data_IF_477034243283
#
_entry.id   IF_477034243283
#
_cell.length_a   1.000
_cell.length_b   1.000
_cell.length_c   1.000
_cell.angle_alpha   90.00
_cell.angle_beta   90.00
_cell.angle_gamma   90.00
#
_symmetry.space_group_name_H-M   'P 1'
#
loop_
_entity.id
_entity.type
_entity.pdbx_description
1 polymer ?
#
# COMPACT_ATOMS: atom_id res chain seq x y z
N UNK A 1 -14.76 44.65 16.68
CA UNK A 1 -13.80 44.65 17.42
C UNK A 1 -13.38 43.20 16.78
N UNK A 2 -13.82 42.22 17.05
CA UNK A 2 -12.81 41.21 16.88
C UNK A 2 -12.09 40.88 15.25
N UNK A 3 -13.15 41.56 14.51
CA UNK A 3 -12.02 41.75 13.03
C UNK A 3 -11.04 42.65 13.02
N UNK A 4 -10.95 43.45 13.61
CA UNK A 4 -9.85 44.33 13.79
C UNK A 4 -8.59 43.97 14.55
N UNK A 5 -9.14 42.97 15.58
CA UNK A 5 -7.97 42.65 16.50
C UNK A 5 -7.25 41.05 15.44
N UNK A 6 -8.20 40.34 14.86
CA UNK A 6 -7.89 39.03 14.09
C UNK A 6 -7.14 39.86 12.25
N UNK A 7 -7.54 40.98 12.37
CA UNK A 7 -7.35 41.33 10.88
C UNK A 7 -7.75 40.56 9.77
N UNK A 8 -9.25 40.39 10.01
CA UNK A 8 -10.03 39.73 8.83
C UNK A 8 -11.24 39.98 8.42
N UNK A 9 -11.68 40.12 7.97
CA UNK A 9 -12.94 40.34 7.06
C UNK A 9 -14.33 40.20 8.35
N UNK A 10 -14.83 41.23 8.31
CA UNK A 10 -16.15 41.02 9.29
C UNK A 10 -17.34 40.16 8.77
N UNK A 11 -17.21 39.71 7.85
CA UNK A 11 -17.97 38.74 7.29
C UNK A 11 -17.62 37.81 7.79
N UNK A 12 -16.65 37.04 7.99
CA UNK A 12 -15.62 35.62 8.31
C UNK A 12 -15.42 35.39 10.14
N UNK A 13 -16.31 36.81 10.40
CA UNK A 13 -16.19 36.83 12.37
C UNK A 13 -17.06 35.37 12.35
N UNK A 14 -18.49 35.36 12.00
CA UNK A 14 -18.95 34.32 12.35
C UNK A 14 -18.88 32.64 12.31
N UNK A 15 -18.05 32.99 11.66
CA UNK A 15 -16.80 31.13 11.20
C UNK A 15 -15.63 31.30 12.27
N UNK A 16 -15.45 32.08 12.57
CA UNK A 16 -14.29 32.00 13.73
C UNK A 16 -14.87 31.52 14.70
N UNK A 17 -16.14 32.11 15.38
CA UNK A 17 -17.13 31.28 16.37
C UNK A 17 -17.14 30.14 16.15
N UNK A 18 -17.71 29.77 14.89
CA UNK A 18 -18.04 27.95 14.83
C UNK A 18 -17.00 27.03 14.66
N UNK A 19 -15.67 28.19 14.31
CA UNK A 19 -14.05 27.00 14.38
C UNK A 19 -14.01 26.64 15.57
N UNK A 20 -13.94 27.56 16.69
CA UNK A 20 -13.55 28.11 17.98
C UNK A 20 -14.61 26.94 18.92
N UNK A 21 -16.18 26.52 18.40
CA UNK A 21 -16.65 26.08 19.12
C UNK A 21 -16.91 25.00 18.85
N UNK A 22 -16.08 24.08 17.41
CA UNK A 22 -15.62 23.22 16.97
C UNK A 22 -14.63 22.30 17.47
N UNK A 23 -13.66 23.18 17.74
CA UNK A 23 -12.13 23.36 17.86
C UNK A 23 -12.18 22.33 19.55
N UNK A 24 -12.89 23.58 20.35
CA UNK A 24 -13.02 23.55 21.21
C UNK A 24 -14.02 21.89 21.80
N UNK A 25 -14.97 21.47 21.19
CA UNK A 25 -16.24 20.48 21.50
C UNK A 25 -14.87 18.92 20.85
N UNK A 26 -13.88 19.41 19.83
CA UNK A 26 -13.02 18.18 19.39
C UNK A 26 -12.11 17.62 20.54
N UNK A 27 -11.89 19.12 20.77
CA UNK A 27 -11.06 18.65 22.11
C UNK A 27 -11.26 18.10 23.25
N UNK A 28 -12.13 18.67 24.10
CA UNK A 28 -13.13 17.53 25.19
C UNK A 28 -13.44 16.45 24.91
N UNK A 29 -13.87 16.19 23.94
CA UNK A 29 -14.18 14.52 23.27
C UNK A 29 -12.71 13.81 23.20
N UNK A 30 -11.79 14.53 23.10
CA UNK A 30 -10.22 13.50 22.94
C UNK A 30 -9.48 13.75 24.43
N UNK A 31 -10.20 14.37 25.23
CA UNK A 31 -9.36 14.87 26.06
C UNK A 31 -8.21 15.21 26.26
N UNK A 32 -7.78 16.28 25.15
CA UNK A 32 -6.67 16.99 24.54
C UNK A 32 -6.23 18.10 25.86
N UNK A 33 -5.17 18.42 26.61
CA UNK A 33 -4.83 19.26 27.42
C UNK A 33 -4.67 20.44 26.73
N UNK A 34 -3.83 20.13 25.68
CA UNK A 34 -3.23 21.45 24.81
C UNK A 34 -3.38 20.82 23.22
N UNK A 35 -3.74 22.31 22.62
CA UNK A 35 -4.14 22.69 21.22
C UNK A 35 -2.92 23.36 20.53
N UNK A 36 -2.10 22.58 19.41
CA UNK A 36 -0.98 23.01 19.20
C UNK A 36 -1.57 23.95 17.50
N UNK A 37 -1.43 25.28 17.50
CA UNK A 37 -1.13 25.84 16.13
C UNK A 37 -0.04 26.40 15.89
N UNK A 38 0.72 25.53 14.75
CA UNK A 38 2.09 26.18 14.37
C UNK A 38 2.11 27.48 13.48
N UNK A 39 0.90 27.62 12.62
CA UNK A 39 0.48 29.00 12.52
C UNK A 39 1.09 28.92 10.83
N UNK A 40 1.08 27.44 10.38
CA UNK A 40 1.30 27.20 8.73
C UNK A 40 -0.21 27.30 8.05
N UNK A 41 0.41 27.37 6.89
CA UNK A 41 -0.71 27.52 5.80
C UNK A 41 -0.37 26.57 5.03
N UNK A 42 -1.52 25.99 3.97
CA UNK A 42 -1.75 24.92 2.89
C UNK A 42 -0.36 25.47 2.06
N UNK A 43 -0.25 27.00 1.52
CA UNK A 43 0.80 27.12 0.84
C UNK A 43 2.51 27.09 1.63
N UNK A 44 2.73 27.03 2.55
CA UNK A 44 3.83 26.75 3.71
C UNK A 44 3.87 25.46 2.60
N UNK A 45 2.95 24.35 3.39
CA UNK A 45 3.36 23.09 2.70
C UNK A 45 3.48 22.73 1.22
N UNK A 46 2.72 23.29 0.39
CA UNK A 46 3.20 23.43 -0.93
C UNK A 46 4.06 23.73 -1.28
N UNK A 47 4.99 24.72 -0.85
CA UNK A 47 6.12 25.42 -0.67
C UNK A 47 7.21 24.69 -0.51
N UNK A 48 7.24 23.81 0.87
CA UNK A 48 7.78 22.80 1.13
C UNK A 48 8.25 21.27 0.28
N UNK A 49 6.94 21.12 0.14
CA UNK A 49 7.18 19.83 -1.01
C UNK A 49 7.67 20.43 -1.98
N UNK A 50 7.47 21.38 -2.99
CA UNK A 50 8.42 21.85 -3.97
C UNK A 50 10.02 22.23 -3.80
N UNK A 51 10.07 22.62 -2.29
CA UNK A 51 11.67 23.02 -2.19
C UNK A 51 12.25 21.10 -1.93
N UNK A 52 11.51 20.43 -1.17
CA UNK A 52 12.50 19.29 -1.08
C UNK A 52 12.59 18.48 -2.54
N UNK A 53 11.17 18.53 -3.15
CA UNK A 53 11.66 17.60 -4.30
C UNK A 53 12.65 18.36 -5.43
N UNK A 54 12.86 19.40 -5.27
CA UNK A 54 13.73 20.25 -5.83
C UNK A 54 15.38 20.33 -5.06
N UNK A 55 15.24 19.33 -3.92
CA UNK A 55 16.73 19.05 -2.86
C UNK A 55 17.21 20.60 -2.93
N UNK A 56 16.67 21.64 -2.51
CA UNK A 56 16.79 23.27 -1.72
C UNK A 56 16.96 22.61 -0.29
N UNK A 57 16.71 21.71 0.48
CA UNK A 57 16.74 21.15 1.79
C UNK A 57 16.42 19.84 1.76
N UNK A 58 17.17 18.89 2.74
CA UNK A 58 16.83 17.85 3.09
C UNK A 58 15.58 17.62 4.10
N UNK A 59 14.38 17.16 3.65
CA UNK A 59 13.22 16.42 5.06
C UNK A 59 13.85 16.09 5.86
N UNK A 60 13.73 15.93 7.26
CA UNK A 60 14.14 15.14 8.50
C UNK A 60 13.10 14.47 8.54
N UNK A 61 11.36 14.68 7.79
CA UNK A 61 10.33 13.85 8.05
C UNK A 61 10.10 12.80 7.40
N UNK A 62 9.77 11.21 7.07
CA UNK A 62 9.79 10.45 5.83
C UNK A 62 8.02 10.51 6.27
N UNK A 63 7.50 11.07 4.99
CA UNK A 63 5.80 11.27 5.21
C UNK A 63 5.43 9.66 4.51
N UNK A 64 6.43 9.31 3.60
CA UNK A 64 5.80 8.02 3.49
C UNK A 64 6.00 6.85 4.79
N UNK A 65 6.54 6.45 5.92
CA UNK A 65 6.03 6.21 6.91
C UNK A 65 4.85 6.48 7.48
N UNK A 66 4.04 7.87 7.58
CA UNK A 66 3.22 8.30 8.12
C UNK A 66 2.00 7.68 7.30
N UNK A 67 2.19 7.31 5.74
CA UNK A 67 0.91 6.43 5.20
C UNK A 67 1.41 5.23 5.53
N UNK A 68 2.07 4.43 5.97
CA UNK A 68 3.05 3.04 6.23
C UNK A 68 1.69 2.94 7.51
N UNK A 69 2.42 3.86 8.63
CA UNK A 69 1.61 3.85 9.72
C UNK A 69 0.13 3.80 9.71
N UNK A 70 -0.72 4.63 8.93
CA UNK A 70 -2.04 4.70 8.79
C UNK A 70 -2.75 3.64 8.02
N UNK A 71 -1.71 2.56 7.32
CA UNK A 71 -2.27 1.27 6.71
C UNK A 71 -1.95 0.10 7.68
N UNK A 72 -1.10 0.67 8.83
CA UNK A 72 -1.05 -0.53 9.82
C UNK A 72 -2.16 -0.77 10.95
N UNK A 73 -2.62 0.37 10.76
CA UNK A 73 -3.57 1.44 11.45
C UNK A 73 -5.04 0.45 11.07
N UNK A 74 -5.31 0.54 9.60
CA UNK A 74 -6.39 0.33 8.75
C UNK A 74 -5.99 -1.28 9.15
N UNK A 75 -5.41 -2.37 8.77
CA UNK A 75 -4.82 -3.63 8.85
C UNK A 75 -5.19 -4.03 10.03
N UNK A 76 -4.55 -3.52 11.90
CA UNK A 76 -5.13 -3.74 12.65
C UNK A 76 -6.53 -3.23 13.27
N UNK A 77 -7.32 -2.18 12.66
CA UNK A 77 -8.70 -2.26 12.65
C UNK A 77 -9.84 -3.60 12.47
N UNK A 78 -9.52 -3.90 10.91
CA UNK A 78 -10.07 -4.87 9.91
C UNK A 78 -9.18 -6.53 10.75
N UNK A 79 -8.73 -6.76 11.70
CA UNK A 79 -7.78 -8.11 12.44
C UNK A 79 -6.99 -8.53 11.90
N UNK A 80 -6.40 -7.74 10.52
CA UNK A 80 -4.95 -8.45 10.16
C UNK A 80 -4.12 -8.78 10.69
N UNK A 81 -3.64 -9.77 10.43
CA UNK A 81 -1.97 -10.12 11.18
C UNK A 81 -0.41 -9.32 10.39
N UNK A 82 -0.40 -8.80 11.92
CA UNK A 82 0.82 -8.00 11.45
C UNK A 82 2.41 -8.58 11.04
N UNK A 83 1.98 -9.98 11.97
CA UNK A 83 3.31 -11.00 10.95
C UNK A 83 3.14 -11.33 9.76
N UNK A 84 2.33 -11.54 9.22
CA UNK A 84 1.96 -11.86 8.06
C UNK A 84 2.28 -10.85 7.12
N UNK A 85 2.13 -9.46 7.77
CA UNK A 85 1.85 -8.04 6.65
C UNK A 85 3.39 -7.69 6.61
N UNK A 86 4.57 -8.04 7.62
CA UNK A 86 5.51 -8.37 7.62
C UNK A 86 6.25 -8.93 6.91
N UNK A 87 5.80 -10.62 6.96
CA UNK A 87 6.31 -11.70 6.09
C UNK A 87 6.25 -11.00 4.34
N UNK A 88 4.97 -10.65 4.35
CA UNK A 88 4.58 -10.45 2.67
C UNK A 88 5.04 -9.01 2.11
N UNK A 89 5.33 -8.30 2.65
CA UNK A 89 6.06 -7.11 2.58
C UNK A 89 7.76 -7.06 2.66
N UNK A 90 8.12 -7.91 3.18
CA UNK A 90 9.70 -8.20 3.16
C UNK A 90 9.57 -9.29 1.69
N UNK A 91 8.96 -9.94 1.37
CA UNK A 91 8.92 -10.82 0.07
C UNK A 91 8.90 -9.89 -0.65
N UNK A 92 7.62 -9.16 -0.89
CA UNK A 92 7.08 -8.39 -2.05
C UNK A 92 8.42 -7.09 -2.44
N UNK A 93 8.57 -6.60 -1.11
CA UNK A 93 9.85 -5.78 -2.14
C UNK A 93 11.18 -6.06 -2.10
N UNK A 94 11.16 -7.12 -1.40
CA UNK A 94 12.66 -8.20 -2.16
C UNK A 94 12.77 -8.22 -3.55
N UNK A 95 11.42 -9.24 -4.04
CA UNK A 95 11.18 -9.08 -5.22
C UNK A 95 11.04 -8.03 -6.36
N UNK A 96 10.37 -6.81 -5.79
CA UNK A 96 10.37 -5.35 -6.35
C UNK A 96 12.13 -5.22 -6.49
N UNK A 97 13.05 -4.75 -5.59
CA UNK A 97 13.87 -4.65 -5.71
C UNK A 97 15.11 -5.23 -6.50
N UNK A 98 14.70 -6.43 -6.73
CA UNK A 98 15.83 -7.29 -7.93
C UNK A 98 15.38 -7.18 -8.87
N UNK A 99 14.31 -6.71 -9.21
CA UNK A 99 13.45 -6.69 -10.49
C UNK A 99 13.42 -5.12 -11.25
N UNK A 100 14.08 -4.24 -10.42
CA UNK A 100 14.35 -3.10 -10.68
C UNK A 100 14.72 -2.39 -12.11
N UNK A 101 15.29 -3.48 -12.69
CA UNK A 101 16.06 -3.09 -14.37
C UNK A 101 14.51 -3.43 -15.47
N UNK A 102 13.90 -4.40 -14.74
CA UNK A 102 12.69 -4.86 -15.58
C UNK A 102 11.74 -4.06 -15.57
N UNK A 103 10.93 -3.89 -14.09
CA UNK A 103 9.65 -3.10 -14.16
C UNK A 103 10.02 -1.60 -14.51
N UNK A 104 10.70 -0.80 -14.14
CA UNK A 104 10.50 0.41 -14.60
C UNK A 104 9.72 1.54 -13.63
N UNK A 105 9.55 0.47 -12.87
CA UNK A 105 8.92 1.66 -11.19
C UNK A 105 10.12 2.29 -10.32
N UNK A 106 9.70 3.05 -9.72
CA UNK A 106 10.12 4.09 -8.47
C UNK A 106 9.81 3.39 -7.50
N UNK A 107 10.18 4.72 -6.50
CA UNK A 107 10.09 4.72 -5.17
C UNK A 107 8.79 4.62 -4.60
N UNK A 108 7.75 5.62 -5.15
CA UNK A 108 6.17 5.77 -5.04
C UNK A 108 5.93 4.26 -5.61
N UNK A 109 6.06 3.50 -6.45
CA UNK A 109 4.89 2.24 -6.86
C UNK A 109 5.57 1.35 -5.76
N UNK A 110 6.90 1.26 -5.36
CA UNK A 110 7.27 0.12 -4.38
C UNK A 110 6.60 0.71 -2.60
N UNK A 111 5.76 1.58 -2.64
CA UNK A 111 4.96 2.20 -1.64
C UNK A 111 3.93 1.54 -1.95
N UNK A 112 3.11 1.83 -3.11
CA UNK A 112 2.17 0.92 -3.16
C UNK A 112 1.73 -0.56 -2.92
N UNK A 113 3.00 -0.91 -3.26
CA UNK A 113 3.42 -2.38 -2.95
C UNK A 113 3.03 -3.35 -1.76
N UNK A 114 4.05 -2.19 -1.09
CA UNK A 114 3.93 -2.00 0.67
C UNK A 114 2.70 -2.04 1.57
N UNK A 115 2.00 -0.77 0.77
CA UNK A 115 0.54 -0.78 1.86
C UNK A 115 -0.72 -2.08 0.96
N UNK A 116 0.18 -2.27 -0.04
CA UNK A 116 -1.29 -3.48 -0.98
C UNK A 116 -0.45 -4.99 0.15
N UNK A 117 0.65 -5.54 0.40
CA UNK A 117 1.18 -6.16 1.47
C UNK A 117 -0.05 -6.03 2.65
N UNK A 118 0.30 -4.75 3.43
CA UNK A 118 0.16 -4.74 4.55
C UNK A 118 -1.41 -5.26 4.55
N UNK A 119 -2.52 -4.18 3.68
CA UNK A 119 -3.80 -4.21 3.58
C UNK A 119 -4.26 -5.77 2.90
N UNK A 120 -3.54 -6.73 2.34
CA UNK A 120 -3.69 -7.82 1.18
C UNK A 120 -5.09 -8.76 1.70
N UNK A 121 -5.50 -8.32 3.06
CA UNK A 121 -6.58 -9.50 3.95
C UNK A 121 -7.47 -8.83 4.71
N UNK A 122 -7.39 -7.28 4.58
CA UNK A 122 -8.35 -6.60 5.68
C UNK A 122 -9.87 -6.66 5.23
N UNK A 123 -9.77 -7.61 3.75
CA UNK A 123 -11.92 -7.29 3.69
C UNK A 123 -12.06 -8.84 4.32
N UNK A 124 -11.19 -9.77 4.65
CA UNK A 124 -11.97 -10.69 5.18
C UNK A 124 -12.36 -10.46 6.40
N UNK A 125 -12.32 -9.28 7.10
CA UNK A 125 -13.22 -9.20 8.24
C UNK A 125 -14.69 -9.39 8.13
N UNK A 126 -14.72 -8.52 6.58
CA UNK A 126 -15.95 -8.34 5.94
C UNK A 126 -16.72 -9.49 5.28
N UNK A 127 -16.06 -10.29 4.54
CA UNK A 127 -16.44 -11.39 3.73
C UNK A 127 -15.26 -12.48 3.27
N UNK A 128 -15.75 -13.67 4.05
CA UNK A 128 -14.29 -14.26 3.33
C UNK A 128 -14.35 -14.83 1.89
N UNK A 129 -16.22 -14.35 1.40
CA UNK A 129 -16.35 -15.24 -0.01
C UNK A 129 -15.59 -14.32 -0.93
N UNK A 130 -15.65 -12.93 -0.66
CA UNK A 130 -15.29 -11.25 -1.17
C UNK A 130 -14.85 -10.79 -0.84
N UNK A 131 -13.18 -11.41 -0.73
CA UNK A 131 -12.48 -10.91 0.12
C UNK A 131 -11.77 -9.71 -0.50
N UNK A 132 -11.62 -9.73 -1.58
CA UNK A 132 -11.09 -8.72 -2.73
C UNK A 132 -12.32 -7.50 -2.58
N UNK A 133 -12.85 -7.65 -3.43
CA UNK A 133 -13.71 -6.67 -3.70
C UNK A 133 -14.46 -5.96 -1.59
N UNK A 134 -14.37 -6.87 -0.81
CA UNK A 134 -14.44 -6.02 0.72
C UNK A 134 -13.18 -5.40 1.09
N UNK A 135 -12.10 -6.12 0.41
CA UNK A 135 -10.74 -5.08 0.43
C UNK A 135 -10.58 -3.42 0.01
N UNK A 136 -11.10 -3.91 -1.24
CA UNK A 136 -11.10 -2.59 -2.21
C UNK A 136 -12.09 -1.80 -1.51
N UNK A 137 -13.43 -2.06 -1.20
CA UNK A 137 -14.14 -1.24 -0.32
C UNK A 137 -13.81 -0.49 0.55
N UNK A 138 -12.84 -1.21 1.59
CA UNK A 138 -12.13 -0.90 2.49
C UNK A 138 -11.22 0.25 2.25
N UNK A 139 -10.26 -0.21 1.67
CA UNK A 139 -9.30 0.85 0.86
C UNK A 139 -9.65 2.54 0.15
N UNK A 140 -10.87 2.08 -0.59
CA UNK A 140 -11.65 3.07 -1.11
C UNK A 140 -12.20 4.45 -0.43
N UNK A 141 -12.66 3.84 0.66
CA UNK A 141 -13.82 4.66 1.70
C UNK A 141 -12.38 4.77 2.89
N UNK A 142 -11.73 4.55 3.13
CA UNK A 142 -10.57 5.07 4.23
C UNK A 142 -9.44 5.98 3.58
N UNK A 143 -9.71 7.48 4.32
CA UNK A 143 -8.51 7.98 3.99
C UNK A 143 -7.45 8.04 3.77
N UNK A 144 -6.34 8.09 3.65
CA UNK A 144 -4.86 7.83 3.78
C UNK A 144 -4.35 9.01 3.62
N UNK A 145 -3.95 10.31 4.17
CA UNK A 145 -3.29 11.48 4.24
C UNK A 145 -1.92 11.12 3.10
N UNK A 146 -1.62 11.72 2.47
CA UNK A 146 -0.96 11.29 1.68
C UNK A 146 -0.94 10.58 0.56
N UNK A 147 -1.54 10.14 -0.22
CA UNK A 147 -2.07 9.12 -1.15
C UNK A 147 -3.38 10.47 -2.06
N UNK A 148 -3.00 10.18 -3.32
CA UNK A 148 -4.32 10.84 -4.41
C UNK A 148 -5.00 9.78 -4.26
N UNK A 149 -6.40 10.37 -4.95
CA UNK A 149 -7.53 9.14 -5.12
C UNK A 149 -6.74 8.08 -6.06
N UNK A 150 -6.31 8.45 -7.11
CA UNK A 150 -5.73 7.19 -8.07
C UNK A 150 -4.82 6.63 -7.26
N UNK A 151 -3.91 6.86 -6.65
CA UNK A 151 -2.65 6.14 -5.33
C UNK A 151 -3.56 4.91 -4.84
N UNK A 152 -4.60 5.59 -4.20
CA UNK A 152 -5.08 4.73 -3.64
C UNK A 152 -5.91 3.38 -4.15
N UNK A 153 -6.51 4.18 -5.53
CA UNK A 153 -7.80 3.20 -6.44
C UNK A 153 -6.31 2.11 -6.79
N UNK A 154 -5.22 2.54 -7.00
CA UNK A 154 -3.91 1.17 -7.49
C UNK A 154 -4.13 0.65 -6.38
N UNK A 155 -3.71 0.89 -5.01
CA UNK A 155 -3.55 0.31 -4.12
C UNK A 155 -4.54 -0.77 -3.86
N UNK A 156 -5.83 0.00 -3.79
CA UNK A 156 -7.09 -1.38 -3.72
C UNK A 156 -7.07 -2.22 -4.79
N UNK A 157 -6.95 -1.67 -6.31
CA UNK A 157 -7.40 -2.86 -7.35
C UNK A 157 -6.11 -3.83 -7.06
N UNK A 158 -4.50 -3.78 -6.57
CA UNK A 158 -4.07 -5.00 -5.92
C UNK A 158 -4.38 -5.26 -5.10
N UNK A 159 -4.71 -4.77 -3.92
CA UNK A 159 -5.19 -5.87 -2.84
C UNK A 159 -6.36 -6.70 -3.80
N UNK A 160 -6.93 -5.98 -4.42
CA UNK A 160 -8.70 -6.79 -4.75
C UNK A 160 -8.36 -8.16 -5.73
N UNK A 161 -7.26 -7.55 -7.09
CA UNK A 161 -6.89 -8.43 -7.55
C UNK A 161 -6.11 -9.45 -7.54
N UNK A 162 -5.42 -9.72 -6.04
CA UNK A 162 -4.41 -10.83 -5.42
C UNK A 162 -5.74 -11.61 -4.88
N UNK A 163 -7.01 -11.46 -4.98
CA UNK A 163 -7.62 -12.92 -4.40
C UNK A 163 -9.03 -12.81 -5.36
N UNK A 164 -9.29 -12.03 -6.46
CA UNK A 164 -9.95 -12.85 -8.09
C UNK A 164 -8.93 -11.86 -8.60
N UNK A 165 -10.20 -13.09 -9.90
CA UNK A 165 -9.35 -12.85 -11.57
C UNK A 165 -8.76 -11.71 -11.78
N UNK A 166 -7.94 -11.48 -12.52
CA UNK A 166 -7.69 -10.23 -12.87
C UNK A 166 -8.20 -10.07 -14.35
N UNK A 167 -9.04 -8.23 -14.49
CA UNK A 167 -9.33 -8.21 -15.30
C UNK A 167 -8.59 -7.08 -16.30
N UNK A 168 -8.56 -7.87 -17.83
CA UNK A 168 -7.52 -6.53 -18.39
C UNK A 168 -8.33 -5.57 -18.64
N UNK A 169 -7.60 -4.59 -19.26
CA UNK A 169 -8.11 -3.09 -19.47
C UNK A 169 -8.48 -3.39 -20.99
N UNK A 170 -9.83 -2.54 -20.59
CA UNK A 170 -10.80 -2.36 -22.13
C UNK A 170 -11.99 -3.86 -21.79
N UNK A 171 -11.63 -4.62 -21.10
CA UNK A 171 -12.90 -5.63 -20.61
C UNK A 171 -13.84 -4.99 -19.80
N UNK A 172 -14.90 -5.55 -20.29
CA UNK A 172 -16.10 -5.10 -19.33
C UNK A 172 -15.98 -5.56 -18.01
N UNK A 173 -16.07 -4.47 -17.13
CA UNK A 173 -16.15 -4.45 -15.22
C UNK A 173 -17.42 -4.41 -14.75
N UNK A 174 -18.31 -5.42 -13.65
CA UNK A 174 -19.21 -4.75 -12.97
C UNK A 174 -18.64 -3.52 -12.57
N UNK A 175 -17.34 -3.06 -11.74
CA UNK A 175 -16.87 -2.32 -11.48
C UNK A 175 -15.65 -1.58 -12.29
N UNK A 176 -16.31 -0.35 -13.15
CA UNK A 176 -15.30 0.36 -14.07
C UNK A 176 -14.08 0.64 -12.84
N UNK A 177 -12.77 0.53 -13.22
CA UNK A 177 -11.69 1.30 -12.82
C UNK A 177 -11.57 2.63 -13.41
N UNK A 178 -11.09 3.81 -12.50
CA UNK A 178 -11.01 5.66 -12.98
C UNK A 178 -9.29 5.35 -13.33
N UNK A 179 -8.95 4.30 -13.58
CA UNK A 179 -7.39 4.29 -13.53
C UNK A 179 -7.09 4.74 -15.53
N UNK A 180 -5.80 5.37 -15.73
CA UNK A 180 -5.93 5.52 -17.22
C UNK A 180 -4.85 4.01 -17.51
N UNK A 181 -4.79 3.77 -18.68
CA UNK A 181 -3.52 2.76 -19.31
C UNK A 181 -2.25 2.71 -18.59
N UNK A 182 -1.29 3.45 -17.94
CA UNK A 182 -0.17 3.30 -17.34
C UNK A 182 -0.39 2.79 -15.45
N UNK A 183 -1.41 3.54 -15.18
CA UNK A 183 -1.78 3.23 -14.08
C UNK A 183 -2.36 1.64 -13.91
N UNK A 184 -3.15 1.67 -15.04
CA UNK A 184 -3.39 0.01 -14.79
C UNK A 184 -2.24 -0.93 -15.07
N UNK A 185 -1.09 -0.76 -16.26
CA UNK A 185 -0.48 -1.32 -15.87
C UNK A 185 0.45 -1.46 -14.69
N UNK A 186 0.64 -0.27 -13.90
CA UNK A 186 1.16 -0.48 -13.06
C UNK A 186 0.41 -1.57 -11.61
N UNK A 187 -0.95 -1.85 -11.78
CA UNK A 187 -1.51 -2.28 -10.79
C UNK A 187 -1.61 -4.04 -11.66
N UNK A 188 -0.99 -4.48 -12.82
CA UNK A 188 -0.62 -5.54 -13.24
C UNK A 188 0.59 -6.17 -12.23
N UNK A 189 1.91 -4.98 -12.52
CA UNK A 189 2.92 -5.73 -12.43
C UNK A 189 2.83 -5.33 -10.56
N UNK A 190 2.08 -4.60 -9.95
CA UNK A 190 2.16 -5.22 -8.31
C UNK A 190 1.18 -6.06 -8.21
N UNK A 191 0.25 -6.40 -8.89
CA UNK A 191 -0.71 -7.50 -8.62
C UNK A 191 -0.03 -8.68 -8.70
N UNK A 192 1.00 -9.15 -10.07
CA UNK A 192 1.90 -10.01 -10.20
C UNK A 192 2.50 -10.33 -9.41
N UNK A 193 3.74 -9.37 -8.66
CA UNK A 193 4.57 -9.40 -7.41
C UNK A 193 3.81 -9.80 -5.92
N UNK A 194 2.33 -9.44 -5.88
CA UNK A 194 1.82 -9.35 -4.46
C UNK A 194 0.98 -11.09 -4.43
N UNK A 195 0.67 -11.95 -6.02
CA UNK A 195 -0.03 -13.11 -5.82
C UNK A 195 0.93 -14.29 -5.72
N UNK A 196 2.66 -14.22 -6.31
CA UNK A 196 3.46 -14.78 -6.25
C UNK A 196 3.67 -14.79 -4.63
N UNK A 197 4.37 -13.32 -4.22
CA UNK A 197 4.67 -13.55 -2.57
C UNK A 197 3.60 -14.17 -1.61
N UNK A 198 2.31 -13.94 -1.66
CA UNK A 198 1.33 -14.75 -1.36
C UNK A 198 0.90 -15.77 -1.54
N UNK A 199 1.66 -16.43 -2.58
CA UNK A 199 1.88 -18.00 -2.50
C UNK A 199 2.48 -18.40 -1.91
N UNK A 200 4.20 -17.46 -1.26
CA UNK A 200 5.37 -17.98 -0.71
C UNK A 200 4.45 -18.46 1.01
N UNK A 201 3.32 -17.86 1.50
CA UNK A 201 3.29 -17.69 2.75
C UNK A 201 1.50 -18.46 2.88
N UNK A 202 1.10 -19.49 1.81
CA UNK A 202 0.11 -20.09 1.74
C UNK A 202 -0.61 -20.76 3.15
N UNK A 203 0.04 -21.29 3.45
CA UNK A 203 0.18 -21.88 4.56
C UNK A 203 -0.28 -21.09 6.18
N UNK A 204 0.18 -19.17 5.80
CA UNK A 204 0.34 -19.14 7.09
C UNK A 204 1.20 -19.16 8.25
N UNK A 205 2.11 -19.65 8.34
CA UNK A 205 2.92 -20.20 9.25
C UNK A 205 4.37 -19.32 9.00
N UNK A 206 4.34 -18.58 8.19
CA UNK A 206 5.42 -17.65 7.91
C UNK A 206 6.64 -18.95 8.01
N UNK A 207 6.94 -19.44 6.89
CA UNK A 207 8.27 -20.49 6.70
C UNK A 207 9.46 -20.19 6.05
N UNK A 208 9.23 -19.35 5.37
CA UNK A 208 9.96 -18.31 4.44
C UNK A 208 10.49 -16.96 4.98
N UNK A 209 11.19 -17.37 6.14
CA UNK A 209 11.45 -15.69 6.86
C UNK A 209 12.70 -15.30 5.76
N UNK A 210 13.67 -15.72 5.15
CA UNK A 210 14.58 -15.06 4.58
C UNK A 210 14.98 -15.80 3.57
N UNK A 211 13.96 -15.12 2.23
CA UNK A 211 13.32 -15.38 0.71
C UNK A 211 14.92 -14.00 -0.15
N UNK A 212 15.48 -14.68 -0.74
CA UNK A 212 16.44 -13.49 -1.47
C UNK A 212 15.60 -13.65 -2.99
N UNK A 213 15.57 -12.88 -3.63
CA UNK A 213 15.44 -13.29 -5.59
C UNK A 213 16.50 -11.91 -6.06
N UNK A 214 17.23 -13.08 -6.62
CA UNK A 214 17.82 -12.72 -7.82
C UNK A 214 17.37 -13.10 -9.23
N UNK A 215 17.36 -12.00 -10.01
CA UNK A 215 16.71 -11.98 -11.48
C UNK A 215 18.40 -12.66 -12.77
N UNK A 216 17.98 -13.58 -13.17
CA UNK A 216 19.11 -14.55 -14.22
C UNK A 216 18.41 -14.51 -15.54
N UNK A 217 18.77 -14.36 -16.44
CA UNK A 217 18.21 -14.06 -17.57
C UNK A 217 17.14 -13.71 -17.57
N UNK A 218 16.17 -14.99 -17.86
CA UNK A 218 14.64 -14.91 -17.66
C UNK A 218 13.90 -15.47 -16.27
N UNK A 219 15.10 -15.95 -15.80
CA UNK A 219 14.39 -16.25 -14.72
C UNK A 219 14.54 -15.72 -13.35
N UNK A 220 13.22 -15.28 -12.88
CA UNK A 220 13.41 -14.76 -11.24
C UNK A 220 13.66 -16.29 -10.07
N UNK A 221 14.88 -16.34 -9.38
CA UNK A 221 15.51 -17.09 -8.39
C UNK A 221 15.18 -16.98 -7.40
N UNK A 222 14.02 -17.28 -6.70
CA UNK A 222 13.67 -17.39 -5.52
C UNK A 222 14.33 -18.21 -4.36
N UNK A 223 15.44 -17.46 -3.51
CA UNK A 223 16.26 -18.25 -2.78
C UNK A 223 15.72 -18.13 -1.42
N UNK A 224 14.75 -19.86 -0.94
CA UNK A 224 14.63 -19.80 0.84
C UNK A 224 15.51 -20.84 1.29
N UNK A 225 15.63 -20.10 2.99
CA UNK A 225 16.29 -20.98 3.70
C UNK A 225 15.64 -21.43 4.73
N UNK A 226 14.54 -22.41 4.24
CA UNK A 226 13.98 -22.99 5.47
C UNK A 226 13.88 -24.65 5.33
N UNK A 227 13.98 -25.19 6.46
CA UNK A 227 14.12 -27.18 6.62
C UNK A 227 12.47 -27.37 6.80
N UNK A 228 11.74 -26.51 6.77
CA UNK A 228 10.02 -26.84 6.84
C UNK A 228 9.45 -27.31 5.73
N UNK A 229 8.04 -28.64 5.55
CA UNK A 229 8.25 -29.03 4.01
C UNK A 229 6.91 -27.81 3.90
N UNK A 230 7.17 -27.14 2.49
CA UNK A 230 6.97 -26.22 1.78
C UNK A 230 5.75 -26.80 0.44
N UNK A 231 5.14 -28.16 0.46
CA UNK A 231 4.72 -28.76 -0.74
C UNK A 231 3.87 -27.65 -0.91
N UNK A 232 2.83 -27.40 -0.04
CA UNK A 232 1.86 -26.56 -0.54
C UNK A 232 1.51 -25.47 -0.82
N UNK A 233 3.06 -24.96 -0.33
CA UNK A 233 3.69 -23.10 -1.04
C UNK A 233 3.62 -23.78 -2.36
N UNK A 234 5.22 -24.32 -2.89
CA UNK A 234 5.60 -24.89 -4.62
C UNK A 234 3.79 -25.46 -5.25
N UNK A 235 2.68 -25.94 -4.66
CA UNK A 235 1.63 -26.38 -5.73
C UNK A 235 1.01 -24.75 -5.82
N UNK A 236 0.69 -23.79 -5.07
CA UNK A 236 0.27 -22.34 -5.24
C UNK A 236 1.15 -21.83 -5.85
N UNK A 237 2.38 -22.18 -5.84
CA UNK A 237 3.38 -21.01 -6.29
C UNK A 237 3.09 -21.01 -7.89
N UNK A 238 3.13 -22.46 -8.42
CA UNK A 238 2.89 -22.72 -10.07
C UNK A 238 1.64 -22.01 -10.72
N UNK A 239 0.94 -21.95 -9.29
CA UNK A 239 -0.52 -20.96 -10.34
C UNK A 239 0.23 -19.40 -10.68
N UNK A 240 0.20 -19.13 -9.00
CA UNK A 240 0.82 -17.46 -9.03
C UNK A 240 1.49 -17.42 -10.22
N UNK A 241 2.71 -17.99 -11.04
CA UNK A 241 4.08 -17.70 -11.59
C UNK A 241 3.48 -17.80 -13.15
N UNK A 242 1.48 -18.47 -13.85
CA UNK A 242 1.81 -18.15 -15.00
C UNK A 242 1.14 -16.53 -15.03
N UNK A 243 0.39 -16.15 -14.25
CA UNK A 243 0.41 -14.71 -14.14
C UNK A 243 1.51 -13.52 -14.43
N UNK A 244 2.51 -13.93 -13.53
CA UNK A 244 3.91 -13.68 -13.56
C UNK A 244 4.65 -13.47 -14.51
N UNK A 245 4.58 -14.44 -15.32
CA UNK A 245 4.97 -14.82 -16.97
C UNK A 245 4.45 -13.64 -17.93
N UNK A 246 3.42 -14.01 -17.70
CA UNK A 246 2.72 -13.08 -18.64
C UNK A 246 2.95 -11.33 -18.20
N UNK A 247 3.06 -11.09 -16.94
CA UNK A 247 3.10 -9.48 -16.75
C UNK A 247 4.25 -9.20 -17.42
N UNK A 248 5.42 -10.13 -17.15
CA UNK A 248 7.07 -9.54 -17.14
C UNK A 248 7.85 -10.71 -17.68
N UNK A 249 7.34 -11.52 -18.56
CA UNK A 249 8.02 -12.47 -19.42
C UNK A 249 8.81 -13.31 -19.09
N UNK A 250 8.97 -13.20 -17.52
CA UNK A 250 10.04 -14.07 -16.72
C UNK A 250 9.98 -15.03 -15.70
N UNK A 251 10.65 -16.08 -15.83
CA UNK A 251 9.93 -17.20 -15.11
C UNK A 251 10.20 -17.58 -13.67
N UNK A 252 9.41 -17.28 -12.46
CA UNK A 252 9.65 -17.19 -10.93
C UNK A 252 9.96 -18.90 -11.14
N UNK A 253 11.52 -19.42 -10.45
CA UNK A 253 11.76 -20.51 -9.42
C UNK A 253 12.10 -20.58 -8.26
N UNK A 254 11.59 -20.98 -7.59
CA UNK A 254 12.12 -21.65 -6.23
C UNK A 254 12.74 -22.39 -5.92
N UNK A 255 14.35 -22.06 -5.20
CA UNK A 255 15.30 -22.83 -5.17
C UNK A 255 15.35 -23.09 -3.50
N UNK A 256 14.98 -24.04 -2.66
CA UNK A 256 15.03 -24.47 -1.45
C UNK A 256 16.95 -24.73 -1.20
N UNK A 257 16.89 -24.23 -0.55
CA UNK A 257 18.65 -24.22 0.22
C UNK A 257 18.53 -25.95 1.21
N UNK A 258 19.32 -26.90 0.49
CA UNK A 258 19.07 -28.00 1.37
C UNK A 258 20.31 -27.92 2.53
N UNK A 259 20.31 -28.13 3.60
CA UNK A 259 21.64 -28.28 4.29
C UNK A 259 21.58 -29.81 4.73
N UNK A 260 22.68 -30.17 4.18
CA UNK A 260 23.15 -31.38 3.96
C UNK A 260 23.64 -31.73 5.54
#
# INVERSE_FOLDING_TARGET
>A
ELAKRMDIAEEKVPLVYISAILTRRIAELMGAELVWAPGVTLCDGIAYEYAEQNKMFRGEHDFAEDIIACALNISKRYNGSSKRADTLEHITTTIFDSMKKVHGMGQRERLYLRLAAILHDCGKYISLLNVGEASYDIIMATEMIGLSHMEREIVANVVRFNHSDFVYYGQAQERPMGLDKASYLTVAKLTAILRLANSLDRSHKQKMKGVKAVLQENELILKVDTQEDITLEKGFFQTSTEFFKEVYSITPVIRQKKKF
#
